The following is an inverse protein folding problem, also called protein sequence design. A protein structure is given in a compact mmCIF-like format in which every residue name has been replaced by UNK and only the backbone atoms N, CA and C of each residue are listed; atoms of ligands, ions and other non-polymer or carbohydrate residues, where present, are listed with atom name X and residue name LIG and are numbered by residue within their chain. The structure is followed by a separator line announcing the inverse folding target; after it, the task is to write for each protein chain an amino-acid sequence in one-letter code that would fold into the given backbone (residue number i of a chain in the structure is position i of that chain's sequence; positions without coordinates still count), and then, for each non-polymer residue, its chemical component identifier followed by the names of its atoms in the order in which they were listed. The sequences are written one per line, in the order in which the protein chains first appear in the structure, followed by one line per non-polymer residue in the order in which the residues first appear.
data_IF_485828000448
#
_entry.id   IF_485828000448
#
_cell.length_a   1.000
_cell.length_b   1.000
_cell.length_c   1.000
_cell.angle_alpha   90.00
_cell.angle_beta   90.00
_cell.angle_gamma   90.00
#
_symmetry.space_group_name_H-M   'P 1'
#
loop_
_entity.id
_entity.type
_entity.pdbx_description
1 polymer ?
#
# COMPACT_ATOMS: atom_id res chain seq x y z
N UNK A 1 15.88 -6.13 34.07
CA UNK A 1 16.15 -4.45 33.02
C UNK A 1 15.99 -5.02 31.69
N UNK A 2 14.54 -4.86 31.37
CA UNK A 2 14.32 -5.50 30.15
C UNK A 2 14.58 -4.48 28.86
N UNK A 3 15.36 -5.26 28.43
CA UNK A 3 16.22 -4.45 26.71
C UNK A 3 14.58 -4.52 25.57
N UNK A 4 14.28 -3.30 25.34
CA UNK A 4 12.88 -3.75 24.38
C UNK A 4 14.11 -3.12 23.24
N UNK A 5 13.75 -4.37 22.59
CA UNK A 5 14.39 -4.74 21.42
C UNK A 5 13.77 -3.64 20.00
N UNK A 6 14.71 -2.37 20.13
CA UNK A 6 14.41 -1.88 19.02
C UNK A 6 14.04 -2.18 17.69
N UNK A 7 13.00 -2.59 16.89
CA UNK A 7 12.83 -3.30 16.04
C UNK A 7 13.26 -2.67 14.49
N UNK A 8 14.23 -3.03 13.72
CA UNK A 8 14.89 -2.46 12.76
C UNK A 8 14.24 -1.85 12.31
N UNK A 9 13.53 -0.69 11.55
CA UNK A 9 12.68 -0.12 10.84
C UNK A 9 12.97 -0.59 9.44
N UNK A 10 12.82 -1.74 8.87
CA UNK A 10 13.13 -2.39 7.45
C UNK A 10 13.15 -1.11 6.43
N UNK A 11 14.04 -0.87 5.54
CA UNK A 11 13.97 -0.24 4.81
C UNK A 11 12.78 -0.01 4.31
N UNK A 12 11.88 1.09 3.44
CA UNK A 12 10.81 0.67 2.68
C UNK A 12 11.57 0.44 1.18
N UNK A 13 10.29 0.51 0.46
CA UNK A 13 10.86 0.24 -1.04
C UNK A 13 10.77 1.52 -1.91
N UNK A 14 10.48 2.67 -1.21
CA UNK A 14 10.93 4.16 -1.42
C UNK A 14 12.57 3.97 -1.12
N UNK A 15 12.77 3.86 0.33
CA UNK A 15 14.05 3.89 0.35
C UNK A 15 14.85 3.26 -0.03
N UNK A 16 15.16 2.49 -0.75
CA UNK A 16 15.53 1.33 -1.39
C UNK A 16 15.87 1.91 -2.90
N UNK A 17 14.79 2.80 -3.43
CA UNK A 17 14.70 3.34 -4.43
C UNK A 17 15.36 4.86 -4.91
N UNK A 18 15.16 5.14 -3.78
CA UNK A 18 15.96 6.54 -3.40
C UNK A 18 14.52 7.83 -4.22
N UNK A 19 13.70 7.35 -3.49
CA UNK A 19 12.70 8.13 -4.22
C UNK A 19 11.80 8.63 -2.97
N UNK A 20 11.64 9.98 -2.56
CA UNK A 20 11.34 11.10 -2.01
C UNK A 20 10.12 10.74 -2.17
N UNK A 21 9.61 11.33 -0.65
CA UNK A 21 7.60 11.71 -0.39
C UNK A 21 6.83 12.45 -1.39
N UNK A 22 7.83 13.10 -1.76
CA UNK A 22 7.11 14.23 -2.76
C UNK A 22 7.17 13.62 -4.18
N UNK A 23 8.34 12.88 -4.74
CA UNK A 23 8.50 12.12 -5.95
C UNK A 23 6.89 10.96 -6.02
N UNK A 24 6.56 10.12 -4.82
CA UNK A 24 6.07 9.08 -4.55
C UNK A 24 4.61 9.93 -4.66
N UNK A 25 4.02 11.07 -4.25
CA UNK A 25 3.15 11.46 -4.20
C UNK A 25 2.47 11.56 -5.21
N UNK A 26 3.47 12.48 -6.04
CA UNK A 26 3.18 13.17 -7.50
C UNK A 26 2.93 11.73 -8.80
N UNK A 27 3.77 10.93 -8.25
CA UNK A 27 3.54 9.32 -9.05
C UNK A 27 2.25 8.68 -8.77
N UNK A 28 1.92 8.47 -7.64
CA UNK A 28 0.53 8.28 -6.93
C UNK A 28 -0.50 8.82 -7.65
N UNK A 29 -0.76 10.27 -7.39
CA UNK A 29 -1.60 11.28 -8.04
C UNK A 29 -1.94 11.03 -9.72
N UNK A 30 -0.66 10.74 -10.43
CA UNK A 30 -1.10 11.21 -12.25
C UNK A 30 -1.24 9.45 -12.26
N UNK A 31 -1.04 8.35 -11.57
CA UNK A 31 -1.79 6.94 -11.64
C UNK A 31 -3.52 7.31 -11.12
N UNK A 32 -3.89 8.09 -9.89
CA UNK A 32 -4.88 7.90 -9.45
C UNK A 32 -5.70 8.57 -10.42
N UNK A 33 -5.22 10.16 -11.12
CA UNK A 33 -6.15 11.09 -11.94
C UNK A 33 -6.55 9.66 -13.40
N UNK A 34 -5.26 9.05 -13.82
CA UNK A 34 -5.53 8.03 -14.99
C UNK A 34 -6.62 7.38 -14.71
N UNK A 35 -6.37 6.67 -13.40
CA UNK A 35 -7.13 5.55 -13.03
C UNK A 35 -8.51 5.93 -12.94
N UNK A 36 -8.96 7.26 -12.69
CA UNK A 36 -10.08 8.10 -12.19
C UNK A 36 -10.75 7.89 -13.80
N UNK A 37 -10.02 8.39 -14.39
CA UNK A 37 -10.40 8.49 -15.92
C UNK A 37 -10.94 7.45 -16.83
N UNK A 38 -10.32 6.29 -16.63
CA UNK A 38 -10.51 4.85 -16.79
C UNK A 38 -11.81 4.60 -16.45
N UNK A 39 -12.70 5.07 -15.04
CA UNK A 39 -13.69 4.19 -14.67
C UNK A 39 -13.12 3.38 -13.03
N UNK A 40 -11.77 3.38 -13.41
CA UNK A 40 -11.00 2.44 -12.28
C UNK A 40 -11.48 2.65 -10.94
N UNK A 41 -11.83 1.97 -9.79
CA UNK A 41 -11.93 2.22 -8.46
C UNK A 41 -10.63 1.85 -7.71
N UNK A 42 -9.81 2.83 -7.38
CA UNK A 42 -9.02 2.59 -6.38
C UNK A 42 -8.65 2.28 -5.42
N UNK A 43 -8.89 0.61 -4.61
CA UNK A 43 -8.62 0.46 -3.64
C UNK A 43 -7.61 0.15 -2.67
N UNK A 44 -5.99 0.09 -3.14
CA UNK A 44 -4.93 0.09 -2.76
C UNK A 44 -3.84 0.81 -3.93
N UNK A 45 -2.83 1.12 -2.92
CA UNK A 45 -1.43 1.37 -4.05
C UNK A 45 -1.00 0.34 -3.56
N UNK A 46 0.20 -0.52 -4.46
CA UNK A 46 1.38 -1.04 -4.18
C UNK A 46 2.84 -0.38 -4.21
N UNK A 47 3.81 -0.67 -3.73
CA UNK A 47 5.37 -0.24 -4.25
C UNK A 47 5.93 -1.74 -4.22
N UNK A 48 6.72 -1.64 -5.01
CA UNK A 48 7.79 -2.62 -5.50
C UNK A 48 9.27 -2.22 -4.57
N UNK A 49 9.81 -3.15 -4.42
CA UNK A 49 10.78 -3.09 -3.79
C UNK A 49 12.10 -2.33 -5.00
N UNK A 50 11.62 -2.19 -6.26
CA UNK A 50 12.42 -1.05 -7.29
C UNK A 50 12.07 -0.56 -7.20
N UNK A 51 10.89 0.49 -6.30
CA UNK A 51 10.09 1.87 -6.53
C UNK A 51 8.79 2.23 -7.49
N UNK A 52 8.92 1.08 -8.43
CA UNK A 52 7.91 0.51 -9.07
C UNK A 52 6.19 1.06 -8.71
N UNK A 53 5.14 2.24 -8.39
CA UNK A 53 3.93 2.05 -7.87
C UNK A 53 2.76 1.15 -8.91
N UNK A 54 1.96 0.91 -8.08
CA UNK A 54 0.93 -0.01 -9.07
C UNK A 54 0.00 0.57 -8.21
N UNK A 55 -1.27 0.49 -9.20
CA UNK A 55 -2.52 0.56 -8.33
C UNK A 55 -3.78 -0.71 -8.58
N UNK A 56 -3.99 -0.90 -7.56
CA UNK A 56 -4.82 -2.30 -6.98
C UNK A 56 -6.67 -1.74 -7.16
N UNK A 57 -6.99 -2.88 -7.44
CA UNK A 57 -8.91 -2.18 -7.96
C UNK A 57 -9.49 -2.70 -6.69
N UNK A 58 -10.16 -1.47 -6.41
CA UNK A 58 -10.83 -2.14 -5.21
C UNK A 58 -11.86 -3.24 -5.35
N UNK A 59 -12.41 -3.72 -6.52
CA UNK A 59 -13.32 -4.79 -6.36
C UNK A 59 -12.64 -6.27 -6.42
N UNK A 60 -10.66 -6.13 -6.48
CA UNK A 60 -10.35 -7.17 -5.84
C UNK A 60 -9.83 -7.72 -5.16
N UNK A 61 -10.14 -6.51 -3.88
CA UNK A 61 -9.68 -6.26 -2.68
C UNK A 61 -10.79 -7.23 -1.87
N UNK A 62 -10.59 -8.26 -1.14
CA UNK A 62 -11.82 -8.41 -0.42
C UNK A 62 -12.19 -7.71 0.88
N UNK A 63 -13.58 -7.63 0.33
CA UNK A 63 -14.14 -6.40 1.55
C UNK A 63 -14.63 -7.10 3.06
N UNK A 64 -14.05 -6.04 3.80
CA UNK A 64 -13.56 -5.95 5.45
C UNK A 64 -14.54 -6.89 6.22
N UNK A 65 -15.97 -7.17 5.57
CA UNK A 65 -17.03 -7.49 6.20
C UNK A 65 -16.55 -9.07 6.29
N UNK A 66 -15.53 -9.70 5.47
CA UNK A 66 -15.49 -11.28 5.83
C UNK A 66 -14.32 -11.49 6.61
N UNK A 67 -13.90 -10.65 7.65
CA UNK A 67 -12.88 -10.81 8.37
C UNK A 67 -13.52 -10.67 10.26
N UNK A 68 -14.71 -10.77 10.30
CA UNK A 68 -15.38 -11.14 11.58
C UNK A 68 -15.97 -12.46 11.97
N UNK A 69 -16.20 -13.10 10.87
CA UNK A 69 -16.99 -14.81 10.58
C UNK A 69 -15.89 -15.63 11.00
N UNK A 70 -14.33 -15.43 11.35
CA UNK A 70 -13.53 -16.18 12.27
C UNK A 70 -13.74 -16.20 13.45
N UNK A 71 -14.05 -15.05 14.29
CA UNK A 71 -14.42 -14.87 15.55
C UNK A 71 -15.26 -15.36 16.16
N UNK A 72 -16.21 -15.91 15.56
CA UNK A 72 -16.86 -17.31 16.05
C UNK A 72 -16.84 -18.60 16.95
N UNK A 73 -15.79 -18.92 16.30
CA UNK A 73 -15.06 -20.28 16.89
C UNK A 73 -14.28 -20.44 17.87
N UNK A 74 -13.86 -19.65 18.67
CA UNK A 74 -13.43 -19.52 20.03
C UNK A 74 -13.83 -19.73 21.50
#
# INVERSE_FOLDING_TARGET
MSVSAEVPKRPSGADRAGLTMAEIRRRVRGLYEAASEAGFSVGAIRMSASGEISLVDKSLLPSEDSADDLNGFI
#
